data_IF_696284015832
#
_entry.id   IF_696284015832
#
_cell.length_a   1.000
_cell.length_b   1.000
_cell.length_c   1.000
_cell.angle_alpha   90.00
_cell.angle_beta   90.00
_cell.angle_gamma   90.00
#
_symmetry.space_group_name_H-M   'P 1'
#
loop_
_entity.id
_entity.type
_entity.pdbx_description
1 polymer ?
#
# COMPACT_ATOMS: atom_id res chain seq x y z
N UNK A 1 22.93 -15.68 -1.42
CA UNK A 1 21.73 -15.79 -2.14
C UNK A 1 22.28 -15.96 -3.65
N UNK A 2 21.64 -16.99 -4.11
CA UNK A 2 21.78 -17.17 -5.19
C UNK A 2 20.13 -17.64 -5.87
N UNK A 3 20.92 -16.75 -7.50
CA UNK A 3 19.37 -16.88 -8.23
C UNK A 3 18.82 -18.66 -8.46
N UNK A 4 17.04 -18.38 -8.63
CA UNK A 4 16.49 -19.52 -8.42
C UNK A 4 16.64 -20.11 -9.83
N UNK A 5 17.20 -19.53 -11.34
CA UNK A 5 17.72 -20.01 -12.49
C UNK A 5 18.84 -20.82 -12.26
N UNK A 6 19.98 -20.49 -11.12
CA UNK A 6 21.33 -21.48 -11.23
C UNK A 6 21.51 -23.12 -11.36
N UNK A 7 22.05 -23.30 -11.93
CA UNK A 7 22.42 -24.94 -12.22
C UNK A 7 22.52 -25.49 -10.53
N UNK A 8 21.46 -26.31 -10.74
CA UNK A 8 20.97 -27.61 -9.70
C UNK A 8 22.20 -27.61 -8.50
N UNK A 9 23.64 -27.93 -9.64
CA UNK A 9 25.05 -28.41 -9.21
C UNK A 9 25.40 -27.31 -8.38
N UNK A 10 25.02 -26.31 -8.66
CA UNK A 10 25.47 -24.58 -8.18
C UNK A 10 24.61 -24.10 -6.55
N UNK A 11 23.34 -24.90 -6.81
CA UNK A 11 23.02 -24.79 -5.57
C UNK A 11 22.89 -25.02 -4.63
N UNK A 12 22.91 -26.75 -4.56
CA UNK A 12 23.57 -27.15 -3.70
C UNK A 12 24.99 -27.69 -3.40
N UNK A 13 25.88 -27.22 -4.35
CA UNK A 13 27.11 -26.65 -3.76
C UNK A 13 27.12 -25.32 -2.72
N UNK A 14 26.22 -24.24 -2.70
CA UNK A 14 26.20 -23.19 -1.93
C UNK A 14 25.35 -23.99 -1.02
N UNK A 15 24.47 -24.50 -0.63
CA UNK A 15 23.44 -24.71 -0.01
C UNK A 15 24.21 -25.87 0.90
N UNK A 16 25.23 -26.74 0.56
CA UNK A 16 26.32 -27.59 1.64
C UNK A 16 27.24 -26.24 2.19
N UNK A 17 27.87 -25.12 1.65
CA UNK A 17 28.55 -24.20 2.37
C UNK A 17 27.38 -23.59 3.44
N UNK A 18 26.57 -23.38 2.35
CA UNK A 18 25.60 -22.90 4.21
C UNK A 18 25.44 -23.20 5.25
N UNK A 19 25.31 -24.80 5.09
CA UNK A 19 24.98 -25.85 6.36
C UNK A 19 26.38 -25.42 6.93
N UNK A 20 27.02 -25.82 6.30
CA UNK A 20 28.97 -26.03 7.04
C UNK A 20 29.35 -24.79 7.31
N UNK A 21 28.77 -23.30 7.40
CA UNK A 21 29.16 -21.66 7.55
C UNK A 21 27.71 -21.86 8.90
N UNK A 22 26.92 -22.34 8.86
CA UNK A 22 25.79 -22.12 9.46
C UNK A 22 24.95 -20.46 9.00
N UNK A 23 25.15 -20.60 7.63
CA UNK A 23 24.23 -19.52 7.20
C UNK A 23 23.27 -19.91 6.52
N UNK A 24 22.02 -18.93 6.47
CA UNK A 24 21.09 -19.02 6.26
C UNK A 24 20.39 -19.40 4.54
N UNK A 25 20.31 -19.77 3.59
CA UNK A 25 20.07 -19.60 2.23
C UNK A 25 19.12 -18.43 1.50
N UNK A 26 19.46 -17.99 1.04
CA UNK A 26 18.56 -16.94 -0.18
C UNK A 26 18.41 -17.53 -1.43
N UNK A 27 17.19 -18.32 -1.73
CA UNK A 27 16.83 -18.17 -3.09
C UNK A 27 16.15 -17.12 -3.57
N UNK A 28 16.52 -16.63 -4.77
CA UNK A 28 15.99 -15.13 -4.89
C UNK A 28 15.69 -15.33 -6.67
N UNK A 29 14.37 -14.63 -6.97
CA UNK A 29 13.83 -14.43 -8.21
C UNK A 29 13.83 -12.63 -8.35
N UNK A 30 14.24 -12.67 -9.66
CA UNK A 30 14.40 -11.19 -10.04
C UNK A 30 13.55 -11.25 -12.11
N UNK A 31 12.70 -10.41 -11.73
CA UNK A 31 12.28 -10.21 -13.16
C UNK A 31 12.28 -8.29 -13.21
N UNK A 32 12.70 -7.84 -14.43
CA UNK A 32 13.92 -6.86 -14.70
C UNK A 32 12.72 -6.01 -15.66
N UNK A 33 11.64 -6.93 -16.11
CA UNK A 33 10.40 -6.29 -17.33
C UNK A 33 8.91 -6.13 -16.77
N UNK A 34 8.82 -6.84 -15.78
CA UNK A 34 7.35 -7.22 -15.40
C UNK A 34 6.71 -7.45 -14.15
N UNK A 35 6.02 -7.65 -13.59
CA UNK A 35 5.76 -8.56 -12.46
C UNK A 35 4.77 -9.71 -13.12
N UNK A 36 4.62 -11.02 -12.67
CA UNK A 36 4.11 -12.47 -12.83
C UNK A 36 2.72 -12.02 -12.65
N UNK A 37 1.69 -13.55 -12.71
CA UNK A 37 0.13 -13.18 -12.53
C UNK A 37 1.19 -13.77 -10.69
N UNK A 38 -0.51 -13.73 -10.04
CA UNK A 38 -0.29 -13.98 -8.38
C UNK A 38 0.10 -15.42 -8.45
N UNK A 39 -0.12 -16.28 -9.21
CA UNK A 39 -0.37 -17.93 -9.48
C UNK A 39 1.23 -18.29 -9.98
N UNK A 40 1.96 -17.76 -10.66
CA UNK A 40 3.21 -18.00 -11.24
C UNK A 40 3.83 -17.42 -9.81
N UNK A 41 3.92 -16.17 -9.41
CA UNK A 41 4.30 -15.78 -8.33
C UNK A 41 4.85 -16.78 -7.05
N UNK A 42 3.02 -17.20 -6.61
CA UNK A 42 3.11 -18.61 -6.05
C UNK A 42 4.28 -19.62 -6.12
N UNK A 43 3.86 -20.29 -7.25
CA UNK A 43 4.75 -21.04 -7.85
C UNK A 43 6.14 -21.23 -8.09
N UNK A 44 6.81 -19.52 -8.03
CA UNK A 44 7.96 -19.30 -7.49
C UNK A 44 8.26 -19.40 -6.22
N UNK A 45 7.72 -18.81 -5.09
CA UNK A 45 7.81 -18.90 -4.51
C UNK A 45 8.12 -20.02 -3.25
N UNK A 46 7.17 -21.32 -4.34
CA UNK A 46 7.41 -22.36 -3.50
C UNK A 46 8.41 -23.36 -3.62
N UNK A 47 8.85 -23.02 -5.61
CA UNK A 47 9.84 -23.61 -6.13
C UNK A 47 11.22 -23.14 -5.23
N UNK A 48 10.91 -22.02 -4.82
CA UNK A 48 12.54 -21.66 -4.17
C UNK A 48 12.47 -22.32 -2.42
N UNK A 49 11.40 -22.81 -2.20
CA UNK A 49 11.44 -23.16 -0.93
C UNK A 49 11.91 -24.72 -1.39
N UNK A 50 11.30 -25.54 -1.98
CA UNK A 50 11.92 -26.88 -2.69
C UNK A 50 13.55 -26.66 -3.04
N UNK A 51 13.72 -25.75 -3.44
CA UNK A 51 15.68 -25.65 -3.50
C UNK A 51 16.13 -24.94 -2.30
N UNK A 52 15.41 -25.19 -1.03
CA UNK A 52 16.05 -25.31 0.26
C UNK A 52 16.37 -24.18 0.90
N UNK A 53 15.70 -22.97 0.04
CA UNK A 53 15.15 -21.77 0.66
C UNK A 53 15.02 -21.39 2.13
N UNK A 54 15.93 -20.24 3.27
CA UNK A 54 15.89 -20.14 4.55
C UNK A 54 14.79 -18.87 4.34
N UNK A 55 14.97 -18.40 3.06
CA UNK A 55 14.47 -17.34 3.17
C UNK A 55 14.38 -16.89 1.33
N UNK A 56 13.15 -16.30 1.11
CA UNK A 56 12.72 -16.28 -0.46
C UNK A 56 12.89 -15.21 -0.68
N UNK A 57 13.62 -14.62 -1.85
CA UNK A 57 13.49 -13.24 -2.09
C UNK A 57 13.01 -13.57 -3.33
N UNK A 58 12.23 -12.56 -3.94
CA UNK A 58 11.21 -12.00 -4.99
C UNK A 58 10.68 -10.52 -5.39
N UNK A 59 11.88 -9.94 -6.13
CA UNK A 59 12.00 -8.95 -6.43
C UNK A 59 11.20 -8.93 -8.07
N UNK A 60 10.69 -7.87 -8.14
CA UNK A 60 9.74 -8.09 -9.72
C UNK A 60 9.67 -6.40 -10.09
N UNK A 61 9.50 -6.04 -11.52
CA UNK A 61 9.27 -4.65 -11.86
C UNK A 61 7.40 -4.25 -12.23
N UNK A 62 7.39 -3.32 -10.93
CA UNK A 62 5.67 -3.26 -11.34
C UNK A 62 6.02 -1.56 -11.78
N UNK A 63 5.23 -2.01 -12.84
CA UNK A 63 4.66 -0.57 -14.36
C UNK A 63 3.84 0.34 -13.44
N UNK A 64 2.36 -0.19 -12.79
CA UNK A 64 1.45 0.62 -12.23
C UNK A 64 1.52 -0.23 -10.90
N UNK A 65 0.38 0.69 -10.08
CA UNK A 65 0.16 0.51 -8.58
C UNK A 65 -0.37 -1.18 -8.48
N UNK A 66 -1.23 -1.81 -9.70
CA UNK A 66 -1.77 -3.17 -9.85
C UNK A 66 -0.80 -4.42 -9.48
N UNK A 67 0.49 -3.96 -10.22
CA UNK A 67 1.72 -4.83 -10.20
C UNK A 67 2.29 -4.64 -8.79
N UNK A 68 2.48 -3.68 -8.08
CA UNK A 68 3.34 -3.34 -6.82
C UNK A 68 2.41 -4.31 -5.39
N UNK A 69 1.07 -4.02 -6.09
CA UNK A 69 -0.34 -5.12 -5.20
C UNK A 69 -0.16 -6.34 -5.31
N UNK A 70 0.07 -6.83 -6.56
CA UNK A 70 0.40 -7.76 -6.81
C UNK A 70 1.30 -9.02 -6.06
N UNK A 71 2.80 -7.76 -6.00
CA UNK A 71 3.59 -8.49 -5.11
C UNK A 71 3.21 -8.50 -3.19
N UNK A 72 2.38 -7.58 -3.21
CA UNK A 72 2.45 -7.54 -1.87
C UNK A 72 1.57 -8.53 -1.41
N UNK A 73 0.65 -9.08 -2.15
CA UNK A 73 -0.24 -10.16 -1.91
C UNK A 73 0.71 -11.82 -1.57
N UNK A 74 1.85 -11.45 -1.41
CA UNK A 74 2.62 -12.70 -1.27
C UNK A 74 2.60 -12.44 0.17
N UNK A 75 2.25 -11.75 1.25
CA UNK A 75 2.33 -11.50 2.74
C UNK A 75 1.07 -12.01 3.28
N UNK A 76 0.18 -11.55 2.48
CA UNK A 76 -1.32 -12.02 3.32
C UNK A 76 -1.25 -13.33 2.50
N UNK A 77 -1.26 -14.24 1.49
CA UNK A 77 -0.75 -15.51 1.35
C UNK A 77 0.37 -16.50 2.83
N UNK A 78 1.49 -15.73 3.15
CA UNK A 78 2.32 -16.11 3.92
C UNK A 78 1.55 -16.33 5.37
N UNK A 79 0.70 -15.18 5.30
CA UNK A 79 0.61 -14.82 7.31
C UNK A 79 -0.66 -15.99 6.86
N UNK A 80 -1.58 -16.36 6.20
CA UNK A 80 -2.82 -17.33 5.97
C UNK A 80 -2.30 -18.42 5.75
N UNK A 81 -0.86 -18.94 5.32
CA UNK A 81 -0.34 -20.30 5.26
C UNK A 81 -0.29 -20.79 3.86
N UNK A 82 -0.98 -19.88 3.12
CA UNK A 82 -1.66 -20.37 1.46
C UNK A 82 0.02 -20.40 0.85
N UNK A 83 0.74 -19.55 1.11
CA UNK A 83 1.89 -19.18 -0.19
C UNK A 83 2.41 -20.87 0.33
N UNK A 84 2.82 -21.26 1.55
CA UNK A 84 3.54 -22.50 1.63
C UNK A 84 2.50 -23.46 2.12
N UNK A 85 1.66 -23.79 1.50
CA UNK A 85 0.40 -25.23 2.21
C UNK A 85 1.33 -26.45 1.77
N UNK A 86 0.62 -27.38 3.18
CA UNK A 86 1.40 -28.38 3.46
C UNK A 86 2.73 -28.12 4.23
N UNK A 87 3.37 -27.06 4.47
CA UNK A 87 4.43 -27.12 5.43
C UNK A 87 4.04 -26.82 6.82
N UNK A 88 4.72 -27.19 7.67
CA UNK A 88 4.73 -26.69 9.19
C UNK A 88 5.31 -25.22 9.08
N UNK A 89 4.57 -24.63 10.56
CA UNK A 89 5.01 -23.32 10.21
C UNK A 89 6.63 -23.16 10.58
N UNK A 90 7.09 -23.74 11.09
CA UNK A 90 8.94 -24.07 11.57
C UNK A 90 9.14 -24.66 10.02
N UNK A 91 8.96 -24.84 9.13
CA UNK A 91 9.71 -25.26 7.81
C UNK A 91 9.29 -24.26 6.87
N UNK A 92 8.63 -23.16 7.13
CA UNK A 92 8.24 -22.13 5.98
C UNK A 92 9.65 -21.20 6.03
N UNK A 93 9.92 -20.83 4.64
CA UNK A 93 11.01 -19.89 4.85
C UNK A 93 10.64 -18.37 5.05
N UNK A 94 11.30 -17.56 5.41
CA UNK A 94 10.82 -16.05 5.32
C UNK A 94 10.76 -15.57 4.11
N UNK A 95 10.15 -14.37 4.10
CA UNK A 95 9.94 -14.24 2.49
C UNK A 95 10.52 -12.80 2.65
N UNK A 96 10.99 -12.03 1.69
CA UNK A 96 11.32 -10.90 1.20
C UNK A 96 11.14 -10.26 -0.19
N UNK A 97 9.82 -9.74 -0.43
CA UNK A 97 9.22 -9.43 -1.57
C UNK A 97 9.14 -7.98 -2.03
N UNK A 98 9.72 -7.80 -3.24
CA UNK A 98 9.38 -6.38 -3.06
C UNK A 98 9.13 -5.70 -5.05
N UNK A 99 9.04 -4.83 -5.15
CA UNK A 99 9.00 -4.23 -6.74
C UNK A 99 9.86 -3.07 -6.75
N UNK A 100 10.54 -3.21 -7.86
CA UNK A 100 11.56 -2.09 -8.60
C UNK A 100 10.40 -1.14 -9.36
N UNK A 101 10.95 -0.17 -10.00
CA UNK A 101 10.36 1.37 -10.77
C UNK A 101 9.47 2.11 -9.41
N UNK A 102 9.72 3.39 -10.24
CA UNK A 102 8.25 4.06 -9.54
C UNK A 102 7.35 4.20 -8.89
N UNK A 103 6.50 3.30 -9.87
CA UNK A 103 5.40 2.55 -9.07
C UNK A 103 5.63 1.00 -8.21
N UNK A 104 6.62 0.66 -7.88
CA UNK A 104 6.64 -0.40 -7.19
C UNK A 104 7.58 0.51 -5.51
N UNK A 105 8.26 1.74 -5.66
CA UNK A 105 9.33 2.21 -4.58
C UNK A 105 9.08 2.14 -3.67
N UNK A 106 7.44 2.26 -3.08
CA UNK A 106 7.31 2.47 -1.58
C UNK A 106 6.76 1.14 -0.92
N UNK A 107 7.08 -0.20 -1.75
CA UNK A 107 7.13 -2.03 -1.69
C UNK A 107 8.16 -1.98 -0.67
N UNK A 108 8.99 -1.33 -1.43
CA UNK A 108 10.42 -1.61 -0.81
C UNK A 108 9.96 -1.31 1.52
N UNK A 109 9.21 -0.60 1.84
CA UNK A 109 9.37 0.08 3.01
C UNK A 109 7.92 -0.85 3.22
N UNK A 110 7.09 -1.24 2.69
CA UNK A 110 6.07 -2.01 2.85
C UNK A 110 5.67 -3.29 3.22
N UNK A 111 6.95 -3.75 2.30
CA UNK A 111 7.58 -5.33 2.87
C UNK A 111 7.72 -5.24 4.40
N UNK A 112 8.72 -4.29 4.77
CA UNK A 112 9.28 -4.61 6.40
C UNK A 112 7.66 -4.24 7.47
N UNK A 113 6.70 -3.92 7.02
CA UNK A 113 5.74 -4.10 7.60
C UNK A 113 4.69 -5.24 7.58
N UNK A 114 4.90 -6.01 6.37
CA UNK A 114 4.50 -6.57 6.44
C UNK A 114 5.15 -8.26 6.77
N UNK A 115 6.33 -7.85 7.75
CA UNK A 115 7.02 -8.97 8.24
C UNK A 115 8.16 -9.29 7.43
N UNK A 116 8.71 -8.67 6.50
CA UNK A 116 10.17 -9.54 5.86
C UNK A 116 11.25 -8.41 7.06
N UNK A 117 12.21 -9.63 7.36
CA UNK A 117 12.92 -9.45 7.71
C UNK A 117 14.17 -8.19 7.73
N UNK A 118 14.10 -7.84 6.56
CA UNK A 118 14.77 -6.82 5.98
C UNK A 118 14.23 -6.06 4.77
N UNK A 119 15.03 -4.75 4.24
CA UNK A 119 14.78 -4.15 3.21
C UNK A 119 16.04 -4.16 2.21
N UNK A 120 16.18 -3.33 0.75
CA UNK A 120 17.51 -2.77 0.65
C UNK A 120 17.50 -1.72 0.45
N UNK A 121 18.59 -0.79 0.33
CA UNK A 121 18.48 0.38 0.51
C UNK A 121 19.99 1.13 -0.58
N UNK A 122 19.94 2.05 -1.27
CA UNK A 122 21.18 2.82 -1.36
C UNK A 122 22.03 3.47 -0.43
N UNK A 123 23.53 2.86 -0.15
CA UNK A 123 24.30 3.57 0.47
C UNK A 123 24.19 5.38 0.12
N UNK A 124 23.81 5.82 -0.79
CA UNK A 124 23.55 7.30 -1.25
C UNK A 124 22.91 7.38 -2.47
N UNK A 125 22.40 8.86 -2.91
CA UNK A 125 21.91 8.79 -4.08
C UNK A 125 22.45 8.63 -5.53
N UNK A 126 23.33 8.94 -5.61
CA UNK A 126 24.60 8.40 -6.61
C UNK A 126 25.01 6.62 -6.53
N UNK A 127 24.52 5.75 -6.11
CA UNK A 127 25.10 4.52 -5.22
C UNK A 127 23.68 3.50 -5.54
N UNK A 128 22.65 3.89 -6.22
CA UNK A 128 21.22 3.08 -6.20
C UNK A 128 21.43 2.15 -7.23
N UNK A 129 21.32 0.72 -6.77
CA UNK A 129 21.72 -0.39 -7.81
C UNK A 129 20.51 -0.70 -8.49
N UNK A 130 19.39 -0.35 -8.28
CA UNK A 130 17.95 -0.92 -8.70
C UNK A 130 17.34 0.65 -8.87
N UNK A 131 16.07 0.59 -9.68
CA UNK A 131 15.38 1.92 -10.18
C UNK A 131 14.14 1.49 -8.57
N UNK A 132 13.71 2.95 -8.36
CA UNK A 132 13.04 3.02 -7.31
C UNK A 132 13.61 3.03 -5.57
N UNK A 133 14.81 2.91 -5.75
CA UNK A 133 15.53 2.27 -4.17
C UNK A 133 15.86 3.52 -3.37
N UNK A 134 15.49 3.41 -2.47
CA UNK A 134 15.34 4.00 -1.14
C UNK A 134 16.87 4.37 -0.66
N UNK A 135 17.46 5.61 -0.53
CA UNK A 135 18.41 5.66 0.34
C UNK A 135 18.56 5.35 1.62
N UNK A 136 19.90 5.47 2.36
CA UNK A 136 19.41 4.81 4.02
C UNK A 136 18.66 5.78 4.41
N UNK A 137 19.08 7.09 4.54
CA UNK A 137 18.60 8.27 4.83
C UNK A 137 17.16 8.50 4.83
N UNK A 138 16.71 8.28 3.83
CA UNK A 138 15.05 8.08 3.36
C UNK A 138 14.61 7.48 4.20
N UNK A 139 14.95 5.60 4.42
CA UNK A 139 14.10 5.04 4.28
C UNK A 139 14.91 5.16 6.12
N UNK A 140 15.31 5.54 6.81
CA UNK A 140 15.40 5.90 8.02
C UNK A 140 13.96 6.78 8.73
N UNK A 141 14.19 7.77 7.81
CA UNK A 141 13.32 8.82 7.90
C UNK A 141 12.02 8.46 7.94
N UNK A 142 11.36 7.87 7.13
CA UNK A 142 10.29 7.07 6.46
C UNK A 142 9.83 6.30 7.64
N UNK A 143 10.97 5.54 8.19
CA UNK A 143 10.57 4.52 9.24
C UNK A 143 10.30 5.28 10.72
N UNK A 144 11.19 6.28 10.80
CA UNK A 144 11.04 7.35 11.79
C UNK A 144 9.74 7.76 12.07
N UNK A 145 9.19 8.22 10.88
CA UNK A 145 7.84 9.05 10.69
C UNK A 145 6.70 8.55 11.08
N UNK A 146 6.97 6.81 11.36
CA UNK A 146 6.05 6.38 12.69
C UNK A 146 6.04 6.77 13.80
N UNK A 147 6.92 6.99 14.15
CA UNK A 147 7.67 7.27 15.47
C UNK A 147 6.92 8.85 15.84
N UNK A 148 6.36 9.58 14.54
CA UNK A 148 5.75 10.84 14.59
C UNK A 148 5.27 11.05 15.51
N UNK A 149 5.17 12.03 16.92
CA UNK A 149 4.24 11.79 18.03
C UNK A 149 3.36 12.12 17.43
N UNK A 150 2.14 11.17 16.57
CA UNK A 150 0.76 11.79 17.11
C UNK A 150 0.50 11.35 18.18
N UNK A 151 1.14 12.15 19.41
CA UNK A 151 1.11 12.06 20.47
C UNK A 151 -0.60 13.26 20.84
N UNK A 152 -1.07 14.09 19.50
CA UNK A 152 -1.61 14.80 19.83
C UNK A 152 -3.33 13.49 19.35
N UNK A 153 -3.10 12.32 18.88
CA UNK A 153 -3.45 11.52 18.54
C UNK A 153 -4.11 10.34 19.68
N UNK A 154 -2.69 10.26 21.09
CA UNK A 154 -3.02 9.24 21.66
C UNK A 154 -4.34 9.65 22.87
N UNK A 155 -4.48 11.08 22.89
CA UNK A 155 -5.47 11.24 23.23
C UNK A 155 -6.40 12.11 22.69
N UNK A 156 -7.55 10.85 22.42
CA UNK A 156 -8.48 11.14 22.14
C UNK A 156 -8.85 12.27 22.66
N UNK A 157 -9.01 13.60 23.09
CA UNK A 157 -9.93 14.96 23.64
C UNK A 157 -10.84 14.40 22.74
N UNK A 158 -11.90 14.60 23.77
CA UNK A 158 -14.03 14.34 23.01
C UNK A 158 -13.70 15.79 22.79
N UNK A 159 -13.18 15.73 21.41
CA UNK A 159 -13.23 17.28 20.64
C UNK A 159 -14.55 17.09 19.83
N UNK A 160 -15.38 18.73 19.86
CA UNK A 160 -16.22 18.53 18.63
C UNK A 160 -16.02 19.00 16.89
N UNK A 161 -15.70 18.29 16.32
CA UNK A 161 -15.40 18.65 14.93
C UNK A 161 -16.64 18.92 14.24
N UNK A 162 -16.67 19.95 13.70
CA UNK A 162 -17.86 20.59 13.11
C UNK A 162 -17.33 20.07 11.27
N UNK A 163 -18.22 18.86 10.63
CA UNK A 163 -17.96 18.14 9.58
C UNK A 163 -18.23 19.03 8.52
N UNK A 164 -18.57 19.44 7.50
CA UNK A 164 -18.79 20.27 6.39
C UNK A 164 -20.29 19.13 6.24
N UNK A 165 -21.04 19.77 5.21
CA UNK A 165 -22.05 18.94 4.98
C UNK A 165 -21.58 17.87 3.55
N UNK A 166 -22.33 16.48 3.60
CA UNK A 166 -22.09 16.15 2.65
C UNK A 166 -23.22 16.92 1.48
N UNK A 167 -22.16 16.74 0.61
CA UNK A 167 -22.42 17.37 -0.87
C UNK A 167 -23.46 16.51 -1.76
N UNK A 168 -23.82 15.51 -1.36
CA UNK A 168 -24.80 14.58 -2.05
C UNK A 168 -25.87 15.27 -1.37
N UNK A 169 -25.81 15.32 -0.27
CA UNK A 169 -27.13 15.24 0.99
C UNK A 169 -27.49 17.02 0.47
N UNK A 170 -26.46 17.77 0.52
CA UNK A 170 -26.88 19.04 0.72
C UNK A 170 -27.55 19.82 -1.09
N UNK A 171 -27.09 19.10 -1.86
CA UNK A 171 -27.92 18.73 -3.13
C UNK A 171 -29.54 18.59 -3.24
N UNK A 172 -29.37 17.47 -2.58
CA UNK A 172 -30.79 16.93 -2.29
C UNK A 172 -31.90 17.46 -1.65
N UNK A 173 -31.02 18.13 -0.57
CA UNK A 173 -31.85 18.70 0.59
C UNK A 173 -32.51 20.20 0.02
N UNK A 174 -31.41 20.89 -0.69
CA UNK A 174 -31.67 22.20 -1.64
C UNK A 174 -33.07 21.65 -2.92
N UNK A 175 -33.01 20.79 -3.44
CA UNK A 175 -34.41 20.33 -4.16
C UNK A 175 -35.27 20.18 -3.74
N UNK A 176 -35.85 19.11 -2.58
CA UNK A 176 -36.45 19.45 -1.11
C UNK A 176 -37.03 20.31 -0.83
N UNK A 177 -36.29 21.45 -0.59
CA UNK A 177 -36.76 22.52 0.45
C UNK A 177 -36.78 23.72 -0.99
N UNK A 178 -36.92 23.76 -2.52
CA UNK A 178 -37.40 23.97 -3.49
C UNK A 178 -38.41 23.25 -3.69
N UNK A 179 -39.31 22.42 -3.69
CA UNK A 179 -40.09 21.86 -4.05
C UNK A 179 -41.70 21.80 -2.61
N UNK A 180 -41.01 21.76 -1.81
CA UNK A 180 -41.66 22.08 -0.21
C UNK A 180 -42.73 23.40 -0.52
N UNK A 181 -43.70 23.24 -0.13
CA UNK A 181 -45.01 24.26 0.10
C UNK A 181 -44.22 25.06 1.45
N UNK A 182 -44.05 26.64 1.23
CA UNK A 182 -43.93 27.39 2.08
C UNK A 182 -42.33 27.40 2.37
N UNK A 183 -41.63 27.63 3.59
CA UNK A 183 -40.27 28.26 3.41
C UNK A 183 -39.57 26.80 4.21
N UNK A 184 -38.53 26.80 4.05
CA UNK A 184 -37.41 26.20 4.57
C UNK A 184 -36.15 26.67 5.17
N UNK A 185 -35.27 25.86 6.03
CA UNK A 185 -34.02 26.51 6.43
C UNK A 185 -33.64 25.26 6.47
N UNK A 186 -32.17 25.62 5.69
CA UNK A 186 -31.04 24.37 5.50
C UNK A 186 -29.92 25.29 6.66
N UNK A 187 -29.46 24.35 7.91
CA UNK A 187 -28.33 24.49 8.56
C UNK A 187 -27.15 23.53 8.07
N UNK A 188 -26.03 24.30 8.24
CA UNK A 188 -24.19 23.61 8.07
C UNK A 188 -24.64 23.28 7.00
N UNK A 189 -24.94 24.31 6.12
CA UNK A 189 -24.80 24.56 4.41
C UNK A 189 -22.97 25.27 4.47
N UNK A 190 -22.43 24.28 3.29
CA UNK A 190 -20.74 24.79 3.55
C UNK A 190 -21.61 24.92 1.55
N UNK A 191 -20.95 25.97 1.24
CA UNK A 191 -21.01 26.83 -0.39
C UNK A 191 -19.75 25.91 -1.22
N UNK A 192 -20.34 25.13 -1.95
CA UNK A 192 -19.05 24.41 -2.82
C UNK A 192 -19.71 24.41 -4.62
N UNK A 193 -19.19 24.03 -5.26
CA UNK A 193 -19.11 24.04 -6.91
C UNK A 193 -20.15 23.27 -6.96
N UNK A 194 -20.01 22.02 -6.64
CA UNK A 194 -21.55 21.40 -6.84
C UNK A 194 -22.89 21.84 -6.38
N UNK A 195 -22.93 22.64 -4.89
CA UNK A 195 -24.07 22.82 -4.45
C UNK A 195 -24.47 24.49 -5.11
N UNK A 196 -23.33 25.00 -5.45
CA UNK A 196 -24.06 26.48 -6.17
C UNK A 196 -24.58 26.34 -7.46
N UNK A 197 -23.72 25.62 -8.40
CA UNK A 197 -24.99 25.43 -9.43
C UNK A 197 -26.35 24.97 -9.54
N UNK A 198 -26.76 24.01 -8.33
CA UNK A 198 -28.28 23.90 -7.96
C UNK A 198 -29.22 24.92 -7.41
N UNK A 199 -28.41 25.69 -6.30
CA UNK A 199 -29.31 26.84 -5.91
C UNK A 199 -29.30 27.68 -7.37
N UNK A 200 -27.77 28.47 -7.65
CA UNK A 200 -28.54 28.97 -9.33
C UNK A 200 -29.94 28.46 -9.97
N UNK A 201 -30.05 27.30 -10.37
CA UNK A 201 -30.77 26.71 -11.42
C UNK A 201 -32.30 27.41 -10.39
N UNK A 202 -32.11 26.81 -9.62
CA UNK A 202 -33.32 27.27 -8.21
C UNK A 202 -34.13 28.69 -8.28
N UNK A 203 -32.85 29.54 -7.94
CA UNK A 203 -33.08 30.70 -8.32
C UNK A 203 -34.06 31.44 -9.45
N UNK A 204 -32.95 30.80 -10.61
CA UNK A 204 -33.72 31.12 -12.00
C UNK A 204 -34.98 30.55 -12.14
N UNK A 205 -35.43 29.07 -11.62
CA UNK A 205 -36.84 28.78 -11.82
C UNK A 205 -37.60 29.84 -10.53
N UNK A 206 -37.53 30.81 -9.81
CA UNK A 206 -38.21 31.63 -9.35
C UNK A 206 -37.94 31.59 -7.87
N UNK A 207 -37.24 30.55 -7.45
CA UNK A 207 -37.27 30.50 -5.30
C UNK A 207 -36.72 31.63 -4.96
N UNK A 208 -37.01 32.39 -3.88
CA UNK A 208 -35.95 33.32 -3.32
C UNK A 208 -35.12 32.40 -2.32
N UNK A 209 -33.92 32.70 -2.09
CA UNK A 209 -33.14 32.18 -1.47
C UNK A 209 -32.19 33.01 -0.95
N UNK A 210 -32.03 33.33 0.34
CA UNK A 210 -31.00 34.36 1.31
C UNK A 210 -29.68 33.40 2.00
N UNK A 211 -28.79 33.37 1.62
CA UNK A 211 -27.64 32.64 2.34
C UNK A 211 -27.12 33.67 3.50
N UNK A 212 -27.02 33.34 4.74
CA UNK A 212 -26.46 34.03 6.04
C UNK A 212 -25.58 32.99 6.69
N UNK A 213 -23.85 32.98 5.98
CA UNK A 213 -22.76 32.21 6.78
C UNK A 213 -23.16 30.75 6.47
N UNK A 214 -23.40 29.89 6.84
CA UNK A 214 -23.64 28.13 6.67
C UNK A 214 -25.32 27.75 6.34
N UNK A 215 -26.25 29.18 6.20
CA UNK A 215 -27.63 28.50 6.47
C UNK A 215 -28.44 29.08 5.23
N UNK A 216 -29.29 28.41 4.40
CA UNK A 216 -29.75 28.62 3.07
C UNK A 216 -31.46 28.45 4.19
N UNK A 217 -32.16 30.02 3.62
CA UNK A 217 -33.45 30.31 4.00
C UNK A 217 -33.87 30.71 2.56
#
# INVERSE_FOLDING_TARGET
>A
DIEIEAPDEHLEYIRTLAREYGCRLIVSFHDFEGTPSLDELKGIARLCRTKGADLVKIVTTARNISDAARTMRLYDLQADGALFEGAAAAERPQLVAFSMGEAGKFTRLLCLKLGAPYTYVSAGASNATASGQYTREEMERLLSAENYPFEGFREFRRTTVAIPCSKSVAQRAVLAAALAAGESRLANYAPCNDIVGPVEVIRGMGCRIASAGTTLQ
#
